data_IF_107003546516
#
_entry.id   IF_107003546516
#
_cell.length_a   1.000
_cell.length_b   1.000
_cell.length_c   1.000
_cell.angle_alpha   90.00
_cell.angle_beta   90.00
_cell.angle_gamma   90.00
#
_symmetry.space_group_name_H-M   'P 1'
#
loop_
_entity.id
_entity.type
_entity.pdbx_description
1 polymer ?
#
# COMPACT_ATOMS: atom_id res chain seq x y z
N UNK A 1 38.51 5.68 7.92
CA UNK A 1 37.04 4.88 8.49
C UNK A 1 37.58 3.59 9.33
N UNK A 2 37.12 3.70 10.59
CA UNK A 2 36.45 2.97 11.76
C UNK A 2 35.96 1.96 10.80
N UNK A 3 36.10 0.32 10.90
CA UNK A 3 35.30 -0.40 9.73
C UNK A 3 33.52 -0.49 10.50
N UNK A 4 33.25 -0.11 11.70
CA UNK A 4 32.26 0.09 11.86
C UNK A 4 31.28 1.23 11.37
N UNK A 5 32.19 2.33 11.21
CA UNK A 5 31.69 3.72 10.59
C UNK A 5 31.00 3.38 9.11
N UNK A 6 31.90 2.34 8.70
CA UNK A 6 32.10 2.34 7.06
C UNK A 6 30.53 1.46 6.92
N UNK A 7 30.52 0.50 7.61
CA UNK A 7 29.39 -0.63 7.61
C UNK A 7 27.82 -0.28 7.86
N UNK A 8 28.13 1.36 8.65
CA UNK A 8 26.94 1.90 8.96
C UNK A 8 26.05 2.87 8.22
N UNK A 9 27.83 3.46 7.26
CA UNK A 9 27.01 3.70 6.48
C UNK A 9 26.12 2.96 5.09
N UNK A 10 26.70 1.91 4.96
CA UNK A 10 26.15 1.31 3.70
C UNK A 10 25.18 0.57 4.24
N UNK A 11 24.64 -0.25 5.48
CA UNK A 11 23.60 0.16 5.97
C UNK A 11 22.12 1.26 6.30
N UNK A 12 22.56 2.43 6.47
CA UNK A 12 21.64 3.45 5.92
C UNK A 12 21.88 3.74 4.66
N UNK A 13 22.69 3.43 3.87
CA UNK A 13 22.55 3.70 2.14
C UNK A 13 21.23 2.68 1.89
N UNK A 14 21.29 1.42 2.21
CA UNK A 14 20.60 0.33 2.25
C UNK A 14 19.34 0.71 2.42
N UNK A 15 19.20 1.60 3.56
CA UNK A 15 17.98 1.80 3.81
C UNK A 15 17.17 3.01 3.42
N UNK A 16 18.28 4.21 2.98
CA UNK A 16 17.61 5.51 1.78
C UNK A 16 17.06 4.55 0.57
N UNK A 17 17.50 3.33 0.29
CA UNK A 17 17.14 3.06 -0.74
C UNK A 17 15.85 2.31 -0.97
N UNK A 18 15.68 1.94 0.33
CA UNK A 18 14.01 1.29 0.68
C UNK A 18 13.38 2.02 0.57
N UNK A 19 13.47 3.43 1.33
CA UNK A 19 12.31 4.59 1.49
C UNK A 19 12.22 5.50 0.23
N UNK A 20 12.97 5.42 -0.76
CA UNK A 20 12.99 5.73 -1.91
C UNK A 20 11.84 4.49 -2.37
N UNK A 21 12.05 3.50 -2.84
CA UNK A 21 10.98 2.53 -3.16
C UNK A 21 9.34 2.60 -2.44
N UNK A 22 9.50 2.77 -1.00
CA UNK A 22 8.22 2.54 -0.63
C UNK A 22 7.82 4.48 -1.38
N UNK A 23 8.68 5.39 -1.43
CA UNK A 23 7.92 6.96 -1.71
C UNK A 23 7.40 6.24 -3.10
N UNK A 24 7.80 5.96 -4.14
CA UNK A 24 7.45 5.81 -5.98
C UNK A 24 6.50 4.94 -5.56
N UNK A 25 6.46 3.68 -4.82
CA UNK A 25 5.29 3.39 -4.54
C UNK A 25 3.97 3.56 -3.73
N UNK A 26 4.16 4.48 -2.78
CA UNK A 26 3.26 5.49 -2.54
C UNK A 26 2.96 6.19 -3.12
N UNK A 27 3.35 7.05 -4.16
CA UNK A 27 2.64 8.09 -5.31
C UNK A 27 2.10 7.20 -6.26
N UNK A 28 2.41 5.62 -6.67
CA UNK A 28 2.09 5.02 -7.32
C UNK A 28 0.64 4.56 -7.23
N UNK A 29 0.26 4.89 -5.72
CA UNK A 29 -0.93 4.09 -4.62
C UNK A 29 -2.27 4.92 -5.14
N UNK A 30 -1.89 6.24 -5.51
CA UNK A 30 -2.56 7.52 -5.43
C UNK A 30 -3.91 7.29 -7.32
N UNK A 31 -3.27 6.01 -7.96
CA UNK A 31 -3.79 5.98 -9.08
C UNK A 31 -4.48 4.39 -9.37
N UNK A 32 -3.65 3.67 -8.51
CA UNK A 32 -3.76 2.29 -9.01
C UNK A 32 -5.16 2.05 -8.59
N UNK A 33 -6.09 0.64 -9.02
CA UNK A 33 -7.41 0.78 -8.72
C UNK A 33 -7.43 -0.39 -7.86
N UNK A 34 -8.72 -1.07 -7.34
CA UNK A 34 -8.50 -2.18 -6.07
C UNK A 34 -8.06 -2.91 -6.27
N UNK A 35 -7.71 -4.00 -7.24
CA UNK A 35 -7.07 -5.49 -7.58
C UNK A 35 -5.42 -4.99 -7.33
N UNK A 36 -5.00 -3.37 -8.11
CA UNK A 36 -3.40 -3.02 -7.41
C UNK A 36 -3.20 -2.85 -6.00
N UNK A 37 -4.50 -1.81 -5.80
CA UNK A 37 -3.97 -1.56 -4.38
C UNK A 37 -3.86 -2.51 -2.87
N UNK A 38 -4.24 -3.28 -3.42
CA UNK A 38 -3.79 -4.83 -2.48
C UNK A 38 -2.69 -5.60 -2.54
N UNK A 39 -2.23 -5.40 -3.38
CA UNK A 39 -0.75 -5.60 -3.81
C UNK A 39 0.25 -5.31 -3.10
N UNK A 40 -0.08 -3.49 -3.89
CA UNK A 40 1.09 -2.61 -3.35
C UNK A 40 1.08 -2.68 -1.85
N UNK A 41 -0.07 -2.48 -0.90
CA UNK A 41 -0.14 -2.79 0.41
C UNK A 41 0.83 -3.94 1.14
N UNK A 42 0.69 -5.19 0.29
CA UNK A 42 1.70 -6.21 0.61
C UNK A 42 3.33 -5.67 0.77
N UNK A 43 3.64 -5.06 -0.49
CA UNK A 43 4.71 -4.84 -1.04
C UNK A 43 5.05 -3.69 0.14
N UNK A 44 4.17 -2.75 0.29
CA UNK A 44 4.91 -1.45 1.07
C UNK A 44 5.33 -2.30 2.56
N UNK A 45 4.11 -2.75 3.26
CA UNK A 45 4.55 -4.12 4.17
C UNK A 45 5.63 -4.28 4.56
N UNK A 46 6.48 -5.16 3.21
CA UNK A 46 7.48 -5.92 3.32
C UNK A 46 8.66 -5.35 3.15
N UNK A 47 8.41 -4.13 2.55
CA UNK A 47 9.69 -2.55 2.56
C UNK A 47 9.86 -2.03 3.67
N UNK A 48 8.79 -2.27 4.80
CA UNK A 48 8.77 -1.39 5.93
C UNK A 48 9.29 -2.54 6.66
N UNK A 49 9.26 -3.81 7.18
CA UNK A 49 9.68 -4.40 7.90
C UNK A 49 11.13 -5.17 7.43
N UNK A 50 11.28 -4.77 6.04
CA UNK A 50 12.82 -5.08 6.00
C UNK A 50 13.57 -3.60 6.39
N UNK A 51 12.77 -2.22 6.79
CA UNK A 51 13.46 -1.11 7.11
C UNK A 51 13.61 -1.29 8.51
N UNK A 52 12.69 -1.79 9.39
CA UNK A 52 12.85 -1.90 10.77
C UNK A 52 14.00 -2.66 11.16
N UNK A 53 14.15 -4.14 10.16
CA UNK A 53 15.99 -4.82 10.60
C UNK A 53 16.93 -4.27 9.97
N UNK A 54 17.25 -3.47 9.60
CA UNK A 54 18.09 -2.09 9.22
C UNK A 54 17.99 -1.05 10.08
N UNK A 55 16.75 -0.64 10.92
CA UNK A 55 16.69 0.18 12.31
C UNK A 55 17.26 -0.53 13.35
N UNK A 56 17.12 -1.75 13.50
CA UNK A 56 17.71 -2.95 14.51
C UNK A 56 18.96 -2.89 14.69
N UNK A 57 19.66 -2.91 13.15
CA UNK A 57 21.12 -2.96 12.85
C UNK A 57 21.97 -1.70 13.21
N UNK A 58 21.41 -0.27 12.79
CA UNK A 58 21.92 1.16 12.92
C UNK A 58 21.98 0.97 14.29
N UNK A 59 20.91 0.82 15.34
CA UNK A 59 20.65 0.80 16.97
C UNK A 59 21.89 0.19 17.60
N UNK A 60 22.19 -0.87 17.58
CA UNK A 60 22.95 -1.76 17.86
C UNK A 60 24.39 -1.20 17.30
N UNK A 61 24.56 -0.56 16.38
CA UNK A 61 26.02 0.40 15.57
C UNK A 61 26.39 1.30 16.42
N UNK A 62 25.07 1.85 16.77
CA UNK A 62 25.04 3.29 17.62
C UNK A 62 25.50 3.76 19.15
N UNK A 63 24.60 2.38 19.75
CA UNK A 63 25.49 2.07 21.64
C UNK A 63 27.32 2.17 21.13
N UNK A 64 27.61 1.70 20.38
CA UNK A 64 29.08 1.50 20.28
C UNK A 64 29.90 2.51 20.18
N UNK A 65 29.13 3.40 19.46
CA UNK A 65 29.95 4.90 18.84
C UNK A 65 28.63 5.89 19.35
N UNK A 66 28.91 6.56 19.99
CA UNK A 66 28.00 8.12 20.17
C UNK A 66 27.67 9.04 19.60
N UNK A 67 29.11 9.22 18.71
CA UNK A 67 29.08 10.09 17.99
C UNK A 67 28.44 9.75 16.69
N UNK A 68 28.51 8.60 16.11
CA UNK A 68 27.58 8.50 15.05
C UNK A 68 26.40 8.61 15.39
N UNK A 69 25.55 7.94 16.21
CA UNK A 69 24.29 8.25 17.14
C UNK A 69 24.14 9.23 16.83
N UNK A 70 25.14 10.45 17.24
CA UNK A 70 24.51 12.36 17.41
C UNK A 70 24.25 12.30 15.71
N UNK A 71 24.90 12.01 15.36
CA UNK A 71 25.09 12.69 13.59
C UNK A 71 23.57 11.89 13.23
N UNK A 72 23.40 10.74 13.30
CA UNK A 72 22.24 9.82 12.66
C UNK A 72 21.03 10.63 13.01
N UNK A 73 21.24 10.65 14.69
CA UNK A 73 19.60 11.27 15.16
C UNK A 73 19.68 12.71 15.03
N UNK A 74 20.19 13.50 13.71
CA UNK A 74 20.60 14.76 13.78
C UNK A 74 20.56 15.94 15.13
N UNK A 75 21.40 15.45 15.88
CA UNK A 75 21.53 16.22 17.35
C UNK A 75 22.48 17.39 17.04
N UNK A 76 22.92 17.45 16.51
CA UNK A 76 24.35 18.42 15.80
C UNK A 76 24.75 17.64 15.21
N UNK A 77 25.33 19.45 13.97
CA UNK A 77 25.97 19.28 12.88
C UNK A 77 27.49 18.52 12.65
N UNK A 78 27.68 17.92 12.32
CA UNK A 78 28.93 17.28 12.72
C UNK A 78 30.22 18.31 11.77
N UNK A 79 31.18 18.65 12.11
CA UNK A 79 32.69 19.04 11.76
C UNK A 79 33.28 17.88 10.97
N UNK A 80 33.34 16.45 11.38
CA UNK A 80 34.22 15.53 10.78
C UNK A 80 33.23 14.95 8.99
N UNK A 81 33.93 14.93 8.41
CA UNK A 81 33.36 14.37 7.01
C UNK A 81 32.64 13.00 6.85
N UNK A 82 33.26 11.87 7.97
CA UNK A 82 32.60 10.60 8.12
C UNK A 82 31.14 10.96 8.84
N UNK A 83 31.69 11.35 9.45
CA UNK A 83 29.88 11.99 10.39
C UNK A 83 29.21 12.95 9.57
N UNK A 84 29.61 13.20 8.72
CA UNK A 84 28.49 14.16 7.71
C UNK A 84 28.30 13.27 7.03
N UNK A 85 28.76 12.22 6.53
CA UNK A 85 28.08 11.52 5.45
C UNK A 85 26.68 10.44 5.84
N UNK A 86 27.34 9.73 7.33
CA UNK A 86 26.11 9.55 8.29
C UNK A 86 24.73 9.80 8.46
N UNK A 87 25.05 11.56 8.45
CA UNK A 87 24.20 12.80 8.84
C UNK A 87 23.44 13.17 7.75
N UNK A 88 24.01 13.17 6.41
CA UNK A 88 23.45 13.88 5.13
C UNK A 88 22.40 12.16 4.67
N UNK A 89 22.64 11.17 4.82
CA UNK A 89 21.89 10.08 4.30
C UNK A 89 20.60 9.71 5.12
N UNK A 90 21.43 9.66 6.82
CA UNK A 90 20.05 10.27 7.33
C UNK A 90 19.01 11.23 7.67
N UNK A 91 19.32 11.78 7.13
CA UNK A 91 18.60 13.04 6.78
C UNK A 91 18.01 12.80 5.22
N UNK A 92 18.34 12.54 4.36
CA UNK A 92 17.15 11.86 3.32
C UNK A 92 16.63 11.42 3.52
N UNK A 93 16.72 10.02 4.15
CA UNK A 93 15.78 8.78 5.08
C UNK A 93 14.27 9.75 5.81
N UNK A 94 15.09 10.85 6.53
CA UNK A 94 13.81 11.01 6.77
C UNK A 94 13.27 12.25 6.41
N UNK A 95 13.55 12.76 5.24
CA UNK A 95 13.13 14.18 4.49
C UNK A 95 12.09 12.70 3.60
N UNK A 96 12.44 11.67 2.78
CA UNK A 96 11.38 10.81 2.20
C UNK A 96 10.50 10.29 3.15
N UNK A 97 10.70 9.63 4.20
CA UNK A 97 9.48 9.60 5.63
C UNK A 97 8.64 10.75 5.58
N UNK A 98 8.70 11.96 5.49
CA UNK A 98 8.17 13.05 5.73
C UNK A 98 7.16 13.14 4.55
N UNK A 99 7.77 13.06 3.28
CA UNK A 99 6.69 12.89 2.15
C UNK A 99 5.85 12.24 1.98
N UNK A 100 6.41 10.73 2.45
CA UNK A 100 5.65 9.56 2.54
C UNK A 100 4.38 9.92 3.36
N UNK A 101 4.54 10.35 4.38
CA UNK A 101 3.61 10.65 5.49
C UNK A 101 2.86 11.67 5.17
N UNK A 102 2.92 13.12 4.56
CA UNK A 102 2.18 13.66 3.90
C UNK A 102 1.21 13.40 2.95
N UNK A 103 1.54 12.02 1.85
CA UNK A 103 0.59 11.55 1.05
C UNK A 103 -0.54 10.91 1.26
N UNK A 104 0.14 10.43 2.83
CA UNK A 104 -0.98 8.94 3.54
C UNK A 104 -2.29 9.63 3.59
N UNK A 105 -3.23 10.61 4.18
CA UNK A 105 -4.34 10.84 3.77
C UNK A 105 -5.18 10.82 2.58
N UNK A 106 -4.46 11.46 1.49
CA UNK A 106 -4.91 11.00 0.06
C UNK A 106 -4.75 9.74 -0.37
N UNK A 107 -3.73 9.11 0.06
CA UNK A 107 -3.76 7.61 -0.53
C UNK A 107 -5.45 6.57 0.40
N UNK A 108 -5.59 7.01 1.74
CA UNK A 108 -6.44 6.76 2.17
C UNK A 108 -7.80 6.82 1.49
N UNK A 109 -8.48 8.24 0.81
CA UNK A 109 -8.98 8.84 0.59
C UNK A 109 -9.35 8.01 -0.54
N UNK A 110 -8.07 7.69 -1.43
CA UNK A 110 -8.68 7.12 -2.52
C UNK A 110 -8.89 5.73 -2.29
N UNK A 111 -8.59 4.58 -1.33
CA UNK A 111 -8.86 3.32 -1.04
C UNK A 111 -10.23 3.29 -0.61
N UNK A 112 -10.66 4.51 -0.18
CA UNK A 112 -12.15 4.40 0.52
C UNK A 112 -12.67 4.62 -0.82
N UNK A 113 -12.51 5.53 -1.59
CA UNK A 113 -12.72 5.80 -3.01
C UNK A 113 -13.40 4.47 -4.17
N UNK A 114 -12.16 3.39 -3.99
CA UNK A 114 -12.19 2.38 -4.89
C UNK A 114 -12.74 1.59 -4.38
N UNK A 115 -12.76 1.36 -2.83
CA UNK A 115 -13.80 0.25 -2.40
C UNK A 115 -15.52 0.44 -2.47
N UNK A 116 -15.89 2.14 -2.25
CA UNK A 116 -17.30 1.94 -3.07
C UNK A 116 -17.91 1.78 -3.97
N UNK A 117 -16.73 2.05 -4.95
CA UNK A 117 -16.72 1.68 -6.25
C UNK A 117 -16.81 0.58 -6.68
N UNK A 118 -16.41 -0.33 -5.83
CA UNK A 118 -16.29 -2.21 -5.90
C UNK A 118 -17.65 -2.25 -5.42
N UNK A 119 -17.79 -1.97 -4.56
CA UNK A 119 -19.27 -1.85 -3.49
C UNK A 119 -20.50 -1.85 -4.33
N UNK A 120 -20.33 -0.84 -5.21
CA UNK A 120 -21.79 -0.42 -6.45
C UNK A 120 -21.32 -1.25 -7.42
N UNK A 121 -20.33 -1.50 -7.90
CA UNK A 121 -20.25 -2.87 -9.32
C UNK A 121 -21.05 -3.96 -8.48
N UNK A 122 -20.72 -4.36 -7.51
CA UNK A 122 -20.95 -6.00 -6.81
C UNK A 122 -23.23 -5.32 -6.77
N UNK A 123 -23.36 -4.50 -6.07
CA UNK A 123 -24.55 -4.28 -6.09
C UNK A 123 -25.59 -3.87 -7.30
N UNK A 124 -24.87 -3.41 -8.64
CA UNK A 124 -25.23 -3.67 -9.80
C UNK A 124 -25.40 -4.96 -10.47
N UNK A 125 -24.32 -5.51 -10.02
CA UNK A 125 -24.18 -7.11 -10.35
C UNK A 125 -25.48 -7.93 -10.16
N UNK A 126 -25.83 -7.55 -8.43
CA UNK A 126 -26.71 -8.22 -7.94
C UNK A 126 -28.13 -7.91 -8.31
N UNK A 127 -28.12 -6.76 -8.24
CA UNK A 127 -29.37 -6.28 -9.23
C UNK A 127 -30.07 -6.78 -10.36
N UNK A 128 -28.61 -6.74 -11.25
CA UNK A 128 -28.38 -7.18 -12.85
C UNK A 128 -29.32 -8.87 -12.79
N UNK A 129 -28.67 -9.52 -12.06
CA UNK A 129 -29.11 -11.23 -11.43
C UNK A 129 -30.36 -11.45 -11.29
N UNK A 130 -30.86 -10.28 -10.17
CA UNK A 130 -32.32 -10.65 -10.34
C UNK A 130 -33.26 -9.95 -11.06
N UNK A 131 -32.75 -9.16 -12.18
CA UNK A 131 -33.34 -8.27 -13.61
C UNK A 131 -33.92 -9.47 -14.57
N UNK A 132 -32.71 -10.36 -14.26
CA UNK A 132 -32.50 -11.42 -15.32
C UNK A 132 -33.58 -12.63 -14.52
N UNK A 133 -33.14 -13.20 -13.58
CA UNK A 133 -33.83 -13.99 -13.15
C UNK A 133 -36.19 -13.61 -12.76
N UNK A 134 -35.84 -12.27 -12.78
CA UNK A 134 -37.27 -11.55 -12.76
C UNK A 134 -37.80 -11.81 -14.32
N UNK A 135 -37.02 -11.28 -15.14
CA UNK A 135 -37.15 -11.38 -16.74
C UNK A 135 -37.89 -12.80 -16.99
N UNK A 136 -36.51 -13.55 -16.83
CA UNK A 136 -37.13 -15.30 -17.26
C UNK A 136 -38.32 -16.13 -16.29
N UNK A 137 -38.53 -15.30 -15.11
CA UNK A 137 -39.93 -15.78 -14.36
C UNK A 137 -41.03 -15.00 -15.32
N UNK A 138 -40.93 -13.98 -15.49
CA UNK A 138 -41.79 -12.92 -16.28
C UNK A 138 -42.09 -13.96 -17.86
N UNK A 139 -41.44 -14.04 -18.41
CA UNK A 139 -41.12 -15.21 -19.58
C UNK A 139 -41.84 -16.35 -19.57
N UNK A 140 -41.49 -17.03 -18.37
CA UNK A 140 -42.06 -18.29 -18.08
C UNK A 140 -43.35 -18.38 -17.92
N UNK A 141 -44.15 -17.16 -16.79
CA UNK A 141 -45.22 -17.10 -16.77
C UNK A 141 -45.67 -16.95 -17.63
N UNK A 142 -45.75 -16.26 -18.80
CA UNK A 142 -46.10 -15.71 -19.60
C UNK A 142 -46.39 -17.06 -20.81
N UNK A 143 -45.47 -17.75 -20.63
CA UNK A 143 -45.49 -18.65 -21.45
C UNK A 143 -46.54 -19.81 -21.04
N UNK A 144 -46.98 -19.92 -19.86
CA UNK A 144 -47.50 -20.90 -19.45
C UNK A 144 -48.84 -20.39 -19.74
N UNK A 145 -49.37 -19.16 -19.65
CA UNK A 145 -50.96 -18.84 -19.80
C UNK A 145 -51.31 -18.36 -21.70
N UNK A 146 -50.64 -19.59 -22.29
CA UNK A 146 -50.87 -19.31 -23.34
C UNK A 146 -51.09 -21.10 -23.91
N UNK A 147 -50.89 -21.85 -22.94
CA UNK A 147 -51.42 -23.17 -23.36
C UNK A 147 -53.27 -22.82 -22.84
N UNK A 148 -54.19 -22.55 -23.81
CA UNK A 148 -55.75 -23.04 -23.71
C UNK A 148 -55.50 -24.62 -22.56
N UNK A 149 -56.40 -24.71 -21.46
CA UNK A 149 -57.30 -25.73 -21.35
C UNK A 149 -57.74 -26.76 -22.37
N UNK A 150 -57.20 -27.61 -22.72
CA UNK A 150 -57.89 -28.40 -24.13
C UNK A 150 -58.87 -29.32 -22.55
N UNK A 151 -60.42 -28.51 -23.45
CA UNK A 151 -61.35 -29.50 -21.90
C UNK A 151 -61.64 -31.20 -22.92
N UNK A 152 -61.12 -32.01 -21.98
CA UNK A 152 -61.36 -33.27 -22.49
C UNK A 152 -63.07 -33.46 -22.29
N UNK A 153 -63.72 -33.30 -23.53
CA UNK A 153 -65.19 -33.58 -23.38
C UNK A 153 -64.83 -35.51 -23.53
N UNK A 154 -65.63 -36.13 -22.26
CA UNK A 154 -65.81 -37.85 -22.34
C UNK A 154 -66.95 -37.73 -23.24
N UNK A 155 -66.40 -38.90 -24.25
CA UNK A 155 -67.55 -39.49 -24.63
C UNK A 155 -67.87 -41.32 -23.99
#
# INVERSE_FOLDING_TARGET
MTNERMKMLQTLEEKKDLFAEMEQLSDQMLVMDAEELGQAYEQRQKLMDQAAELDKAIRAMCEEDPQARDAVNHVSQPEDAQLRELYDVSRAIKAAASRILEGEEYRRKHVEVERDKAKKKIEELNKSGSSVAMHYLDSMQKATEVFPKRRIRNF
#
